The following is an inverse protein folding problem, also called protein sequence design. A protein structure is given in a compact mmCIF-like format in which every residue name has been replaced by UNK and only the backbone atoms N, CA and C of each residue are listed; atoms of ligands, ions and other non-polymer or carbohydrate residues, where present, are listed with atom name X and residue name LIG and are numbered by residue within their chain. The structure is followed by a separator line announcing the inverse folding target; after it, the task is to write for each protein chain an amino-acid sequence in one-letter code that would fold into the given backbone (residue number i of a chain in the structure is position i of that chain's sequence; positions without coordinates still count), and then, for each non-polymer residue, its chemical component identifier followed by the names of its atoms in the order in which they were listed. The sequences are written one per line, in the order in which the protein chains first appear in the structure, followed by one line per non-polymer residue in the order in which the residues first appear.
data_IF_617874650133
#
_entry.id   IF_617874650133
#
_cell.length_a   1.000
_cell.length_b   1.000
_cell.length_c   1.000
_cell.angle_alpha   90.00
_cell.angle_beta   90.00
_cell.angle_gamma   90.00
#
_symmetry.space_group_name_H-M   'P 1'
#
loop_
_entity.id
_entity.type
_entity.pdbx_description
1 polymer ?
#
# COMPACT_ATOMS: atom_id res chain seq x y z
N UNK A 1 1.27 -18.15 -3.23
CA UNK A 1 2.33 -16.92 -3.01
C UNK A 1 2.34 -15.96 -2.02
N UNK A 2 2.85 -15.89 -1.05
CA UNK A 2 2.78 -15.25 -0.01
C UNK A 2 3.57 -14.07 0.08
N UNK A 3 2.95 -13.24 1.24
CA UNK A 3 4.00 -11.74 1.44
C UNK A 3 5.45 -11.75 1.42
N UNK A 4 5.87 -12.67 1.64
CA UNK A 4 7.29 -13.26 1.69
C UNK A 4 7.71 -13.95 0.37
N UNK A 5 7.40 -13.95 -0.96
CA UNK A 5 7.87 -14.00 -2.09
C UNK A 5 8.42 -13.04 -2.80
N UNK A 6 9.56 -13.40 -2.98
CA UNK A 6 9.42 -12.30 -4.14
C UNK A 6 8.84 -12.49 -5.47
N UNK A 7 9.34 -11.04 -5.97
CA UNK A 7 8.48 -10.80 -7.48
C UNK A 7 8.79 -10.21 -8.41
N UNK A 8 9.56 -10.45 -9.23
CA UNK A 8 10.25 -10.14 -10.51
C UNK A 8 9.53 -8.53 -10.92
N UNK A 9 8.24 -8.26 -10.95
CA UNK A 9 7.09 -8.00 -11.40
C UNK A 9 7.24 -6.37 -10.88
N UNK A 10 7.78 -5.18 -11.48
CA UNK A 10 7.21 -4.12 -11.39
C UNK A 10 5.65 -3.31 -11.33
N UNK A 11 5.63 -2.35 -10.43
CA UNK A 11 4.50 -1.72 -10.24
C UNK A 11 4.81 -0.41 -9.24
N UNK A 12 3.89 0.43 -10.14
CA UNK A 12 3.64 1.89 -9.25
C UNK A 12 2.73 1.89 -8.46
N UNK A 13 3.39 2.68 -7.06
CA UNK A 13 1.89 2.84 -6.31
C UNK A 13 1.68 4.01 -6.22
N UNK A 14 0.14 4.60 -6.43
CA UNK A 14 -0.11 6.15 -6.03
C UNK A 14 -0.80 6.28 -4.89
N UNK A 15 -1.19 7.53 -4.21
CA UNK A 15 -2.04 7.21 -2.87
C UNK A 15 -2.29 9.12 -2.97
N UNK A 16 -3.79 9.60 -2.90
CA UNK A 16 -4.05 10.46 -2.67
C UNK A 16 -5.60 10.43 -2.47
N UNK A 17 -6.48 11.51 -2.35
CA UNK A 17 -7.66 11.71 -2.34
C UNK A 17 -8.59 11.76 -3.52
N UNK A 18 -9.89 11.37 -3.37
CA UNK A 18 -10.68 10.98 -4.43
C UNK A 18 -11.86 12.54 -3.87
N UNK A 19 -12.51 12.93 -5.33
CA UNK A 19 -13.94 13.55 -5.25
C UNK A 19 -14.74 12.81 -4.29
N UNK A 20 -14.98 11.98 -4.32
CA UNK A 20 -15.88 11.51 -2.42
C UNK A 20 -15.45 12.05 -1.37
N UNK A 21 -14.10 12.47 -0.85
CA UNK A 21 -13.39 12.08 0.29
C UNK A 21 -13.00 10.93 1.12
N UNK A 22 -12.77 10.24 0.00
CA UNK A 22 -11.73 8.50 0.25
C UNK A 22 -10.72 9.03 0.37
N UNK A 23 -9.97 8.01 0.33
CA UNK A 23 -8.52 8.20 -0.14
C UNK A 23 -8.58 7.08 -0.87
N UNK A 24 -7.71 7.39 -2.04
CA UNK A 24 -7.14 6.04 -3.13
C UNK A 24 -5.88 5.40 -2.90
N UNK A 25 -5.68 4.38 -2.83
CA UNK A 25 -4.63 3.62 -3.26
C UNK A 25 -4.79 2.25 -4.78
N UNK A 26 -3.85 3.36 -5.63
CA UNK A 26 -3.90 3.10 -6.79
C UNK A 26 -2.55 2.34 -7.43
N UNK A 27 -2.51 0.90 -7.57
CA UNK A 27 -1.66 -0.03 -7.90
C UNK A 27 -2.07 0.22 -9.52
N UNK A 28 -0.46 0.23 -10.03
CA UNK A 28 -0.25 0.09 -11.70
C UNK A 28 0.97 -1.31 -11.72
N UNK A 29 0.59 -2.31 -12.39
CA UNK A 29 1.12 -3.01 -12.57
C UNK A 29 1.29 -3.47 -14.28
N UNK A 30 2.15 -4.16 -14.74
CA UNK A 30 2.19 -3.99 -16.57
C UNK A 30 0.77 -4.44 -16.72
N UNK A 31 0.11 -5.94 -16.26
CA UNK A 31 -1.02 -6.41 -17.01
C UNK A 31 -2.45 -5.74 -16.09
N UNK A 32 -1.90 -5.05 -14.83
CA UNK A 32 -3.18 -5.15 -14.37
C UNK A 32 -3.26 -3.47 -13.68
N UNK A 33 -4.65 -2.80 -13.59
CA UNK A 33 -4.52 -1.86 -12.61
C UNK A 33 -5.76 -1.81 -11.68
N UNK A 34 -5.48 -1.21 -10.38
CA UNK A 34 -6.15 -1.61 -9.00
C UNK A 34 -6.28 -0.47 -8.23
N UNK A 35 -7.32 0.39 -8.43
CA UNK A 35 -7.68 0.98 -7.52
C UNK A 35 -8.81 0.45 -6.59
N UNK A 36 -8.28 0.98 -5.49
CA UNK A 36 -8.97 0.62 -3.83
C UNK A 36 -9.20 2.18 -3.26
N UNK A 37 -10.36 2.00 -2.72
CA UNK A 37 -10.72 2.97 -1.82
C UNK A 37 -11.44 2.76 -0.48
N UNK A 38 -10.69 3.78 -0.05
CA UNK A 38 -10.85 3.81 1.43
C UNK A 38 -11.16 5.30 2.11
N UNK A 39 -12.51 4.85 3.51
CA UNK A 39 -12.21 5.82 4.09
C UNK A 39 -11.30 6.73 4.99
N UNK A 40 -11.49 7.91 5.36
CA UNK A 40 -10.35 8.41 5.62
C UNK A 40 -9.35 8.10 7.07
N UNK A 41 -10.73 7.16 7.78
CA UNK A 41 -9.95 6.94 9.28
C UNK A 41 -9.72 5.75 9.09
N UNK A 42 -9.85 4.10 8.03
CA UNK A 42 -9.57 2.98 7.31
C UNK A 42 -7.85 3.34 7.00
N UNK A 43 -7.59 4.41 6.11
CA UNK A 43 -6.64 4.91 5.65
C UNK A 43 -5.07 5.39 6.50
N UNK A 44 -6.37 5.75 7.45
CA UNK A 44 -5.23 6.63 8.68
C UNK A 44 -4.40 4.94 9.58
N UNK A 45 -5.54 4.40 9.64
CA UNK A 45 -5.31 2.59 10.19
C UNK A 45 -4.22 2.31 8.79
N UNK A 46 -4.51 1.93 8.01
CA UNK A 46 -3.65 1.44 6.70
C UNK A 46 -1.69 2.28 7.40
N UNK A 47 -1.69 3.22 7.05
CA UNK A 47 -0.99 3.77 6.96
C UNK A 47 -0.11 3.59 9.02
N UNK A 48 -0.98 3.58 9.73
CA UNK A 48 -0.14 2.94 11.04
C UNK A 48 0.38 1.60 11.07
N UNK A 49 -0.16 0.27 10.18
CA UNK A 49 0.29 -0.63 10.00
C UNK A 49 1.40 -0.49 9.36
N UNK A 50 1.58 0.09 8.22
CA UNK A 50 2.60 0.39 7.46
C UNK A 50 3.92 0.94 8.33
N UNK A 51 3.89 1.97 9.47
CA UNK A 51 4.77 2.72 9.76
C UNK A 51 5.05 1.39 10.98
N UNK A 52 3.94 0.28 11.05
CA UNK A 52 5.09 -0.37 12.17
C UNK A 52 5.68 -1.84 11.82
N UNK A 53 5.06 -2.21 10.13
CA UNK A 53 6.06 -2.75 9.83
C UNK A 53 7.25 -2.43 9.26
N UNK A 54 7.41 -0.88 8.79
CA UNK A 54 8.80 -0.12 8.78
C UNK A 54 9.58 -0.42 9.82
N UNK A 55 8.80 0.13 11.05
CA UNK A 55 9.85 -0.12 12.26
C UNK A 55 10.34 -1.57 12.54
N UNK A 56 8.95 -2.72 12.55
CA UNK A 56 9.66 -3.95 12.67
C UNK A 56 10.55 -4.56 11.09
N UNK A 57 10.31 -3.92 10.38
CA UNK A 57 11.78 -4.65 9.32
C UNK A 57 13.23 -3.58 9.77
N UNK A 58 13.41 -2.73 10.29
CA UNK A 58 14.39 -2.24 10.41
C UNK A 58 14.89 -2.58 11.82
N UNK A 59 14.33 -3.55 12.51
CA UNK A 59 14.98 -3.73 13.48
C UNK A 59 15.12 -5.87 13.03
N UNK A 60 15.10 -5.91 11.48
CA UNK A 60 15.28 -7.24 11.39
C UNK A 60 16.68 -6.97 10.25
N UNK A 61 16.92 -5.61 10.24
CA UNK A 61 18.15 -5.06 9.23
C UNK A 61 19.52 -5.21 9.85
N UNK A 62 19.69 -5.09 10.56
CA UNK A 62 20.71 -5.37 11.76
C UNK A 62 21.31 -7.06 12.27
#
# INVERSE_FOLDING_TARGET
MGINSESDKSANLQIGPTTMGMVRLYVEAESAEIPMDFEPDEAEEIAAEIKAAAAQARLMGK
#
